data_IF_163074198262
#
_entry.id   IF_163074198262
#
_cell.length_a   1.000
_cell.length_b   1.000
_cell.length_c   1.000
_cell.angle_alpha   90.00
_cell.angle_beta   90.00
_cell.angle_gamma   90.00
#
_symmetry.space_group_name_H-M   'P 1'
#
loop_
_entity.id
_entity.type
_entity.pdbx_description
1 polymer ?
#
# COMPACT_ATOMS: atom_id res chain seq x y z
N UNK A 1 9.08 14.82 -29.75
CA UNK A 1 8.07 15.11 -28.72
C UNK A 1 8.30 14.41 -27.23
N UNK A 2 8.90 15.24 -26.33
CA UNK A 2 9.25 14.61 -25.24
C UNK A 2 7.66 14.06 -24.26
N UNK A 3 7.64 13.31 -23.27
CA UNK A 3 6.45 13.00 -22.19
C UNK A 3 6.38 14.74 -21.76
N UNK A 4 7.27 15.10 -20.99
CA UNK A 4 7.07 16.76 -20.24
C UNK A 4 6.23 17.28 -21.59
N UNK A 5 6.55 17.55 -22.74
CA UNK A 5 5.76 18.45 -23.71
C UNK A 5 4.47 17.98 -24.13
N UNK A 6 4.27 16.77 -24.08
CA UNK A 6 2.68 16.21 -24.06
C UNK A 6 1.98 16.25 -22.63
N UNK A 7 2.65 16.37 -21.77
CA UNK A 7 1.78 16.41 -20.51
C UNK A 7 1.53 17.83 -20.43
N UNK A 8 2.16 19.21 -20.50
CA UNK A 8 2.10 20.51 -20.70
C UNK A 8 1.19 20.78 -22.04
N UNK A 9 0.85 19.93 -23.05
CA UNK A 9 0.09 20.39 -24.31
C UNK A 9 -1.43 20.37 -23.66
N UNK A 10 -1.56 19.45 -23.08
CA UNK A 10 -2.73 18.27 -22.20
C UNK A 10 -2.93 19.31 -21.05
N UNK A 11 -2.44 19.57 -20.19
CA UNK A 11 -2.67 20.72 -19.16
C UNK A 11 -2.95 22.36 -19.70
N UNK A 12 -2.35 22.27 -20.12
CA UNK A 12 -3.08 23.80 -20.70
C UNK A 12 -4.01 24.09 -21.66
N UNK A 13 -4.99 22.83 -21.45
CA UNK A 13 -6.31 22.59 -22.39
C UNK A 13 -7.20 22.51 -21.10
N UNK A 14 -7.04 22.18 -20.12
CA UNK A 14 -7.94 21.73 -18.98
C UNK A 14 -8.44 23.56 -18.40
N UNK A 15 -9.55 23.30 -17.83
CA UNK A 15 -10.38 24.72 -16.90
C UNK A 15 -8.84 24.59 -15.95
N UNK A 16 -9.17 25.82 -15.13
CA UNK A 16 -8.16 26.12 -13.91
C UNK A 16 -8.69 25.11 -12.73
N UNK A 17 -9.83 24.78 -12.65
CA UNK A 17 -9.85 23.43 -11.11
C UNK A 17 -9.67 22.31 -11.97
N UNK A 18 -9.22 21.62 -12.96
CA UNK A 18 -8.80 20.92 -13.34
C UNK A 18 -6.95 20.71 -13.60
N UNK A 19 -6.11 22.07 -14.05
CA UNK A 19 -5.21 21.72 -13.73
C UNK A 19 -4.41 22.16 -12.42
N UNK A 20 -5.58 22.39 -11.39
CA UNK A 20 -5.18 22.42 -9.68
C UNK A 20 -4.77 20.94 -9.40
N UNK A 21 -6.10 20.35 -9.88
CA UNK A 21 -6.22 18.82 -9.45
C UNK A 21 -5.03 18.03 -10.03
N UNK A 22 -4.66 18.39 -10.94
CA UNK A 22 -3.41 17.81 -11.88
C UNK A 22 -2.16 18.09 -10.87
N UNK A 23 -1.74 19.58 -10.39
CA UNK A 23 -0.63 20.14 -9.39
C UNK A 23 -0.80 18.88 -8.29
N UNK A 24 -2.15 19.22 -7.38
CA UNK A 24 -2.13 18.35 -6.21
C UNK A 24 -1.42 16.61 -6.60
N UNK A 25 -1.96 16.05 -7.87
CA UNK A 25 -1.67 15.00 -8.25
C UNK A 25 -0.14 14.50 -8.60
N UNK A 26 0.29 15.97 -9.04
CA UNK A 26 2.25 15.87 -8.77
C UNK A 26 2.68 16.23 -7.75
N UNK A 27 2.84 16.58 -6.91
CA UNK A 27 2.77 16.97 -5.47
C UNK A 27 2.91 15.49 -4.71
N UNK A 28 1.63 15.08 -5.06
CA UNK A 28 1.67 13.79 -4.61
C UNK A 28 2.82 12.76 -4.96
N UNK A 29 2.61 12.78 -6.17
CA UNK A 29 3.91 11.63 -6.79
C UNK A 29 4.99 12.19 -6.54
N UNK A 30 5.55 13.38 -6.31
CA UNK A 30 6.79 14.03 -5.13
C UNK A 30 6.98 13.80 -3.98
N UNK A 31 5.69 13.97 -3.32
CA UNK A 31 5.41 12.91 -1.66
C UNK A 31 5.66 11.36 -1.80
N UNK A 32 5.33 11.41 -2.67
CA UNK A 32 5.62 9.65 -2.69
C UNK A 32 6.83 9.13 -2.98
N UNK A 33 7.66 9.89 -4.31
CA UNK A 33 9.21 9.92 -4.28
C UNK A 33 9.92 10.62 -3.12
N UNK A 34 9.47 11.37 -2.39
CA UNK A 34 10.36 11.58 -0.70
C UNK A 34 10.04 10.30 0.23
N UNK A 35 9.11 9.58 0.13
CA UNK A 35 8.71 8.54 0.76
C UNK A 35 9.53 7.67 0.32
N UNK A 36 9.54 7.08 -0.94
CA UNK A 36 10.06 6.31 -1.32
C UNK A 36 11.63 5.80 -1.50
N UNK A 37 11.90 7.17 -1.32
CA UNK A 37 13.81 7.83 -1.49
C UNK A 37 14.17 7.22 -0.07
N UNK A 38 13.29 6.97 1.08
CA UNK A 38 13.73 6.52 2.24
C UNK A 38 13.16 5.01 2.07
N UNK A 39 14.37 4.17 1.35
CA UNK A 39 14.33 2.54 1.19
C UNK A 39 13.68 2.08 1.74
N UNK A 40 13.46 2.35 3.25
CA UNK A 40 12.21 1.19 4.24
C UNK A 40 10.71 1.80 3.77
N UNK A 41 10.54 2.29 3.20
CA UNK A 41 8.85 2.78 3.07
C UNK A 41 7.94 1.77 2.05
N UNK A 42 9.07 1.22 1.02
CA UNK A 42 8.10 0.48 0.06
C UNK A 42 7.59 -1.03 0.85
N UNK A 43 8.89 -1.27 2.08
CA UNK A 43 8.63 -2.63 2.15
C UNK A 43 7.84 -2.53 3.83
N UNK A 44 7.57 -1.49 3.99
CA UNK A 44 6.84 -0.71 5.72
C UNK A 44 5.47 -0.88 5.27
N UNK A 45 4.81 -0.21 4.40
CA UNK A 45 3.82 -0.35 3.77
C UNK A 45 3.31 -1.82 3.33
N UNK A 46 3.52 -2.49 3.16
CA UNK A 46 2.85 -4.02 2.78
C UNK A 46 3.39 -4.88 3.88
N UNK A 47 4.28 -4.82 4.81
CA UNK A 47 4.45 -5.95 5.62
C UNK A 47 3.52 -4.92 7.06
N UNK A 48 3.76 -3.88 7.09
CA UNK A 48 2.62 -3.28 8.56
C UNK A 48 1.35 -3.38 8.00
N UNK A 49 0.60 -3.33 6.56
CA UNK A 49 -0.29 -3.47 6.53
C UNK A 49 -0.71 -5.06 6.77
N UNK A 50 0.15 -5.98 5.85
CA UNK A 50 -0.21 -7.14 6.28
C UNK A 50 -0.38 -7.72 7.75
N UNK A 51 0.49 -7.53 8.09
CA UNK A 51 0.70 -7.77 10.24
C UNK A 51 -0.46 -6.90 10.57
N UNK A 52 -1.24 -6.09 9.82
CA UNK A 52 -2.06 -5.24 10.45
C UNK A 52 -3.33 -6.09 10.44
N UNK A 53 -3.31 -6.21 9.43
CA UNK A 53 -4.48 -7.53 8.16
C UNK A 53 -4.53 -8.86 9.63
N UNK A 54 -3.68 -9.58 9.72
CA UNK A 54 -3.39 -10.40 10.49
C UNK A 54 -3.79 -10.77 11.35
N UNK A 55 -3.39 -9.44 12.33
CA UNK A 55 -3.61 -9.56 13.82
C UNK A 55 -5.04 -8.83 14.21
N UNK A 56 -5.94 -8.18 12.96
CA UNK A 56 -7.05 -8.02 13.19
C UNK A 56 -8.00 -9.08 12.79
N UNK A 57 -7.28 -10.08 11.90
CA UNK A 57 -7.91 -11.51 11.34
C UNK A 57 -8.00 -12.42 12.74
N UNK A 58 -6.80 -12.13 13.37
CA UNK A 58 -6.56 -13.38 14.59
C UNK A 58 -7.13 -12.71 15.97
N UNK A 59 -7.80 -11.70 16.03
CA UNK A 59 -8.22 -10.88 17.26
C UNK A 59 -9.69 -11.34 17.72
N UNK A 60 -10.24 -12.43 17.08
CA UNK A 60 -11.43 -12.83 17.63
C UNK A 60 -10.75 -14.07 17.90
N UNK A 61 -10.05 -14.74 17.11
CA UNK A 61 -9.61 -16.70 17.07
C UNK A 61 -8.59 -16.45 18.22
N UNK A 62 -8.35 -15.64 19.17
CA UNK A 62 -7.69 -16.02 20.53
C UNK A 62 -7.72 -16.59 21.63
N UNK A 63 -8.87 -16.72 21.97
CA UNK A 63 -9.73 -17.38 22.69
C UNK A 63 -10.63 -18.70 22.14
N UNK A 64 -10.41 -19.25 21.47
CA UNK A 64 -11.00 -20.19 20.49
C UNK A 64 -10.02 -21.66 21.24
N UNK A 65 -10.87 -22.54 21.65
CA UNK A 65 -10.04 -24.02 21.80
C UNK A 65 -9.76 -24.71 20.62
N UNK A 66 -8.17 -25.13 20.63
CA UNK A 66 -7.63 -25.35 19.74
C UNK A 66 -8.21 -27.16 19.54
N UNK A 67 -9.05 -27.42 18.25
CA UNK A 67 -9.63 -28.39 18.11
C UNK A 67 -9.10 -29.49 17.69
N UNK A 68 -7.94 -29.64 17.15
CA UNK A 68 -6.89 -30.31 17.20
C UNK A 68 -5.43 -30.72 18.32
N UNK A 69 -5.28 -31.74 18.95
CA UNK A 69 -4.48 -32.19 19.57
C UNK A 69 -2.77 -32.89 19.15
N UNK A 70 -1.66 -32.83 19.54
CA UNK A 70 -0.84 -33.99 19.19
C UNK A 70 -1.33 -35.41 18.94
N UNK A 71 -2.08 -35.62 19.86
CA UNK A 71 -2.76 -37.40 20.05
C UNK A 71 -3.46 -37.37 18.86
N UNK A 72 -3.98 -36.44 17.57
CA UNK A 72 -4.66 -36.53 16.54
C UNK A 72 -3.93 -36.80 15.35
N UNK A 73 -2.48 -36.93 16.00
CA UNK A 73 -1.21 -37.32 14.59
C UNK A 73 -1.41 -38.86 14.41
N UNK A 74 -1.67 -38.95 13.20
CA UNK A 74 -1.67 -40.39 12.41
C UNK A 74 -0.16 -40.89 12.34
N UNK A 75 0.65 -40.76 12.65
CA UNK A 75 2.34 -40.59 11.94
C UNK A 75 2.68 -40.33 13.22
N UNK A 76 4.17 -40.81 14.03
CA UNK A 76 5.03 -39.88 15.05
C UNK A 76 6.30 -40.91 14.85
N UNK A 77 7.33 -40.46 14.70
CA UNK A 77 8.53 -40.33 14.27
C UNK A 77 10.00 -40.58 15.61
#
# INVERSE_FOLDING_TARGET
MTVIDKIHQRVRILPEPLQAEVLDFVEFLLSKKTIKLSDDAQDFDDLEWSNLSLTMAMRDMENEEEPYTIADLKETF
#
